data_IF_453911108598
#
_entry.id   IF_453911108598
#
_cell.length_a   1.000
_cell.length_b   1.000
_cell.length_c   1.000
_cell.angle_alpha   90.00
_cell.angle_beta   90.00
_cell.angle_gamma   90.00
#
_symmetry.space_group_name_H-M   'P 1'
#
loop_
_entity.id
_entity.type
_entity.pdbx_description
1 polymer ?
#
# COMPACT_ATOMS: atom_id res chain seq x y z
N UNK A 1 4.96 -21.09 4.24
CA UNK A 1 4.48 -20.32 5.37
C UNK A 1 3.79 -19.01 4.44
N UNK A 2 2.52 -18.16 5.08
CA UNK A 2 2.08 -17.19 4.80
C UNK A 2 2.60 -16.14 5.55
N UNK A 3 2.42 -14.82 4.62
CA UNK A 3 2.51 -13.73 5.20
C UNK A 3 2.34 -12.45 4.69
N UNK A 4 1.43 -11.61 5.41
CA UNK A 4 1.06 -10.24 4.80
C UNK A 4 1.69 -8.98 5.03
N UNK A 5 2.11 -7.82 3.88
CA UNK A 5 2.23 -7.14 3.91
C UNK A 5 2.16 -6.01 4.50
N UNK A 6 2.28 -4.75 5.25
CA UNK A 6 1.45 -4.05 5.65
C UNK A 6 2.29 -2.44 4.83
N UNK A 7 1.40 -2.00 4.41
CA UNK A 7 1.79 -0.72 3.77
C UNK A 7 1.08 0.62 4.60
N UNK A 8 2.14 1.52 5.16
CA UNK A 8 1.49 2.74 5.48
C UNK A 8 1.79 4.04 4.82
N UNK A 9 0.58 4.77 4.19
CA UNK A 9 0.49 5.98 3.86
C UNK A 9 0.46 7.49 4.65
N UNK A 10 0.94 8.08 4.01
CA UNK A 10 0.40 9.78 5.01
C UNK A 10 -0.02 10.44 4.34
N UNK A 11 0.21 10.64 2.55
CA UNK A 11 -0.11 12.18 2.05
C UNK A 11 -0.90 11.87 0.84
N UNK A 12 -1.46 12.67 0.19
CA UNK A 12 -1.81 12.44 -1.46
C UNK A 12 -0.56 12.77 -2.26
N UNK A 13 0.06 13.46 -2.06
CA UNK A 13 1.03 13.91 -2.83
C UNK A 13 1.75 12.65 -3.36
N UNK A 14 1.93 11.61 -2.41
CA UNK A 14 2.67 10.35 -2.91
C UNK A 14 2.12 9.26 -3.25
N UNK A 15 0.55 9.44 -3.89
CA UNK A 15 -0.08 8.28 -4.30
C UNK A 15 0.68 7.84 -5.68
N UNK A 16 1.16 8.18 -6.47
CA UNK A 16 1.84 7.71 -7.53
C UNK A 16 3.15 6.30 -6.72
N UNK A 17 3.88 7.17 -5.65
CA UNK A 17 4.71 6.07 -5.10
C UNK A 17 4.11 5.14 -4.48
N UNK A 18 2.83 4.96 -4.08
CA UNK A 18 2.29 4.22 -3.43
C UNK A 18 1.40 3.11 -4.23
N UNK A 19 1.40 3.98 -5.45
CA UNK A 19 0.64 2.78 -6.84
C UNK A 19 1.80 2.08 -7.36
N UNK A 20 3.41 2.82 -7.18
CA UNK A 20 4.80 2.38 -8.01
C UNK A 20 5.09 0.93 -6.65
N UNK A 21 4.65 1.52 -5.14
CA UNK A 21 4.87 0.61 -4.32
C UNK A 21 3.97 -0.93 -4.80
N UNK A 22 2.20 -0.62 -4.53
CA UNK A 22 1.81 -1.87 -4.97
C UNK A 22 1.89 -2.75 -6.01
N UNK A 23 2.49 -2.03 -7.35
CA UNK A 23 2.75 -2.79 -8.58
C UNK A 23 3.87 -3.40 -8.05
N UNK A 24 5.21 -3.34 -7.14
CA UNK A 24 6.60 -3.66 -7.05
C UNK A 24 6.13 -4.78 -6.56
N UNK A 25 4.60 -4.99 -5.10
CA UNK A 25 4.68 -5.51 -4.76
C UNK A 25 3.93 -7.10 -5.20
N UNK A 26 2.78 -6.89 -5.75
CA UNK A 26 1.61 -7.35 -6.77
C UNK A 26 3.28 -8.07 -8.17
N UNK A 27 4.08 -8.02 -8.48
CA UNK A 27 4.90 -8.38 -9.12
C UNK A 27 5.90 -9.40 -8.41
N UNK A 28 6.22 -9.67 -6.80
CA UNK A 28 6.88 -10.67 -6.33
C UNK A 28 7.40 -11.93 -6.70
N UNK A 29 7.97 -12.71 -7.22
CA UNK A 29 8.39 -14.20 -7.28
C UNK A 29 7.36 -15.06 -6.66
N UNK A 30 7.59 -14.49 -5.27
CA UNK A 30 6.86 -15.09 -4.11
C UNK A 30 5.54 -14.00 -3.61
N UNK A 31 4.54 -14.26 -4.16
CA UNK A 31 2.99 -12.89 -3.92
C UNK A 31 3.05 -13.19 -2.89
N UNK A 32 2.42 -12.32 -2.05
CA UNK A 32 2.04 -11.83 -0.61
C UNK A 32 0.76 -12.83 -0.41
N UNK A 33 0.13 -13.36 0.58
CA UNK A 33 -0.84 -14.00 0.60
C UNK A 33 -2.04 -12.87 0.95
N UNK A 34 -1.67 -11.62 1.49
CA UNK A 34 -2.52 -10.20 1.52
C UNK A 34 -1.29 -8.99 1.50
N UNK A 35 -2.29 -7.94 1.27
CA UNK A 35 -1.72 -6.37 1.07
C UNK A 35 -3.10 -5.77 2.03
N UNK A 36 -1.95 -5.40 3.49
CA UNK A 36 -2.48 -4.09 3.73
C UNK A 36 -2.48 -2.73 3.93
N UNK A 37 -3.04 -1.99 3.12
CA UNK A 37 -2.77 -0.39 3.19
C UNK A 37 -3.87 0.17 4.23
N UNK A 38 -2.76 1.18 4.67
CA UNK A 38 -3.00 1.76 6.18
C UNK A 38 -3.33 3.28 5.68
N UNK A 39 -4.08 3.96 5.39
CA UNK A 39 -4.55 5.16 5.30
C UNK A 39 -4.15 6.21 6.57
N UNK A 40 -3.40 6.60 6.86
CA UNK A 40 -3.69 7.69 8.28
C UNK A 40 -4.63 8.73 8.15
N UNK A 41 -5.17 9.14 9.05
CA UNK A 41 -6.71 9.48 9.31
C UNK A 41 -6.46 10.92 9.32
N UNK A 42 -5.64 11.78 7.98
CA UNK A 42 -5.61 12.45 7.34
C UNK A 42 -6.92 12.80 6.88
N UNK A 43 -7.63 13.75 6.94
CA UNK A 43 -9.15 14.14 6.29
C UNK A 43 -9.15 14.11 4.79
N UNK A 44 -7.62 14.36 4.67
CA UNK A 44 -7.42 13.87 2.69
C UNK A 44 -7.48 13.27 2.04
N UNK A 45 -6.99 12.22 3.07
CA UNK A 45 -6.92 10.73 2.24
C UNK A 45 -7.92 9.64 2.65
N UNK A 46 -9.30 9.94 3.39
CA UNK A 46 -10.03 9.34 4.01
C UNK A 46 -11.12 9.17 2.68
N UNK A 47 -10.82 10.23 2.05
CA UNK A 47 -11.82 10.62 0.28
C UNK A 47 -11.19 9.69 -0.63
N UNK A 48 -10.34 8.32 -0.98
CA UNK A 48 -9.72 7.90 -1.32
C UNK A 48 -10.38 6.79 -2.22
#
# INVERSE_FOLDING_TARGET
MKFSVIVSTYTKERESDVLRCLDSLFNQSRKPDEVILVLDPVDELVEF
#
